data_IF_375280336964
#
_entry.id   IF_375280336964
#
_cell.length_a   1.000
_cell.length_b   1.000
_cell.length_c   1.000
_cell.angle_alpha   90.00
_cell.angle_beta   90.00
_cell.angle_gamma   90.00
#
_symmetry.space_group_name_H-M   'P 1'
#
loop_
_entity.id
_entity.type
_entity.pdbx_description
1 polymer ?
#
# COMPACT_ATOMS: atom_id res chain seq x y z
N UNK A 1 2.59 6.36 13.25
CA UNK A 1 3.65 5.57 12.88
C UNK A 1 4.53 6.46 12.17
N UNK A 2 5.95 5.60 12.98
CA UNK A 2 7.50 6.05 12.27
C UNK A 2 7.42 5.80 10.91
N UNK A 3 7.02 5.13 9.83
CA UNK A 3 7.47 4.96 8.64
C UNK A 3 6.35 6.44 8.13
N UNK A 4 5.09 7.09 8.57
CA UNK A 4 4.57 7.84 7.98
C UNK A 4 5.02 9.35 8.44
N UNK A 5 5.91 9.27 9.74
CA UNK A 5 6.94 10.63 10.42
C UNK A 5 7.86 10.60 9.56
N UNK A 6 8.55 9.44 8.65
CA UNK A 6 10.08 9.54 9.05
C UNK A 6 9.82 8.85 7.06
N UNK A 7 9.61 8.77 6.52
CA UNK A 7 9.32 8.39 4.81
C UNK A 7 8.18 8.80 4.32
N UNK A 8 7.26 10.16 4.99
CA UNK A 8 6.51 10.74 4.08
C UNK A 8 6.91 12.27 3.96
N UNK A 9 6.29 13.23 3.31
CA UNK A 9 6.54 14.59 2.88
C UNK A 9 5.69 15.51 4.04
N UNK A 10 4.70 14.59 5.05
CA UNK A 10 3.31 15.07 5.77
C UNK A 10 4.20 15.33 7.38
N UNK A 11 3.99 16.42 7.42
CA UNK A 11 3.82 16.25 9.28
C UNK A 11 2.85 15.61 10.34
N UNK A 12 1.32 15.91 9.21
CA UNK A 12 0.33 15.20 10.21
C UNK A 12 -0.77 14.34 9.07
N UNK A 13 -1.21 13.47 9.95
CA UNK A 13 -2.46 13.51 8.67
C UNK A 13 -3.37 13.94 7.95
N UNK A 14 -3.57 15.21 8.76
CA UNK A 14 -4.74 16.00 8.25
C UNK A 14 -3.96 16.97 7.18
N UNK A 15 -2.67 16.75 6.81
CA UNK A 15 -2.17 17.44 5.35
C UNK A 15 -2.26 16.68 4.77
N UNK A 16 -1.91 15.33 4.65
CA UNK A 16 -2.24 14.41 3.59
C UNK A 16 -3.54 14.23 3.00
N UNK A 17 -4.75 14.28 4.30
CA UNK A 17 -6.09 14.26 3.73
C UNK A 17 -6.25 15.91 2.75
N UNK A 18 -6.49 16.60 3.33
CA UNK A 18 -6.17 17.78 2.76
C UNK A 18 -5.69 17.82 1.68
N UNK A 19 -4.53 17.33 0.64
CA UNK A 19 -4.36 17.28 -0.54
C UNK A 19 -4.46 15.99 -1.45
N UNK A 20 -5.30 14.74 -0.62
CA UNK A 20 -5.85 14.20 -0.96
C UNK A 20 -7.40 14.75 -1.50
N UNK A 21 -8.01 15.13 -0.62
CA UNK A 21 -9.62 15.81 -0.98
C UNK A 21 -9.59 16.64 -1.47
N UNK A 22 -8.65 17.66 -1.97
CA UNK A 22 -8.65 18.59 -2.68
C UNK A 22 -8.45 18.16 -4.43
N UNK A 23 -7.53 17.36 -4.50
CA UNK A 23 -6.79 16.58 -5.39
C UNK A 23 -8.18 15.47 -6.37
N UNK A 24 -9.01 15.04 -5.44
CA UNK A 24 -10.50 14.38 -5.38
C UNK A 24 -11.84 15.52 -5.91
N UNK A 25 -11.92 16.49 -5.29
CA UNK A 25 -12.91 17.34 -5.68
C UNK A 25 -12.06 18.39 -7.33
N UNK A 26 -11.18 18.25 -7.02
CA UNK A 26 -11.15 18.89 -8.86
C UNK A 26 -11.38 18.08 -9.97
N UNK A 27 -10.43 16.80 -9.32
CA UNK A 27 -10.05 15.46 -10.63
C UNK A 27 -11.73 14.80 -11.02
N UNK A 28 -12.12 14.66 -9.87
CA UNK A 28 -12.97 13.28 -9.54
C UNK A 28 -14.32 13.85 -10.12
N UNK A 29 -14.92 12.76 -11.52
CA UNK A 29 -16.13 12.93 -12.04
C UNK A 29 -17.26 13.30 -11.26
N UNK A 30 -18.55 13.70 -11.21
CA UNK A 30 -19.56 13.81 -10.10
C UNK A 30 -20.01 12.47 -9.63
N UNK A 31 -19.84 11.25 -10.44
CA UNK A 31 -20.30 10.48 -9.69
C UNK A 31 -19.40 9.69 -9.11
N UNK A 32 -17.94 9.73 -9.55
CA UNK A 32 -17.18 9.19 -8.31
C UNK A 32 -17.52 9.53 -6.88
N UNK A 33 -17.04 8.16 -5.99
CA UNK A 33 -16.67 8.16 -4.55
C UNK A 33 -15.40 8.35 -4.14
N UNK A 34 -15.17 8.68 -2.88
CA UNK A 34 -13.68 8.84 -2.38
C UNK A 34 -14.10 7.61 -0.67
N UNK A 35 -13.40 6.86 -0.82
CA UNK A 35 -13.31 6.12 0.86
C UNK A 35 -11.99 6.03 1.22
N UNK A 36 -12.06 7.05 2.85
CA UNK A 36 -11.22 6.72 3.80
C UNK A 36 -11.06 5.71 4.42
N UNK A 37 -10.13 4.70 4.21
CA UNK A 37 -10.06 3.89 5.29
C UNK A 37 -8.82 3.86 5.94
N UNK A 38 -9.24 3.69 7.64
CA UNK A 38 -8.43 3.52 8.86
C UNK A 38 -7.84 2.38 8.74
N UNK A 39 -6.39 2.58 9.58
CA UNK A 39 -5.38 1.59 9.53
C UNK A 39 -6.18 0.81 10.94
N UNK A 40 -5.43 -0.33 11.28
CA UNK A 40 -6.34 -1.34 11.83
C UNK A 40 -5.97 -0.79 13.25
N UNK A 41 -4.86 -0.36 13.53
CA UNK A 41 -3.70 0.02 14.73
C UNK A 41 -4.11 1.60 15.08
N UNK A 42 -5.32 2.12 14.24
CA UNK A 42 -5.44 3.52 14.38
C UNK A 42 -6.16 3.91 15.68
N UNK A 43 -5.49 4.55 16.43
CA UNK A 43 -5.69 4.79 17.96
C UNK A 43 -6.53 5.86 18.52
N UNK A 44 -7.08 6.51 17.15
CA UNK A 44 -8.17 7.82 17.44
C UNK A 44 -7.44 9.32 18.24
N UNK A 45 -6.56 9.20 18.74
CA UNK A 45 -6.06 10.25 18.77
C UNK A 45 -5.75 11.36 18.50
N UNK A 46 -6.02 11.52 16.96
CA UNK A 46 -6.03 12.40 15.81
C UNK A 46 -7.54 11.82 15.55
N UNK A 47 -8.40 13.11 15.28
CA UNK A 47 -10.03 12.99 15.33
C UNK A 47 -10.07 13.24 13.55
N UNK A 48 -9.45 12.13 12.99
CA UNK A 48 -9.68 11.91 11.27
C UNK A 48 -10.75 11.87 10.59
N UNK A 49 -11.92 11.56 11.18
CA UNK A 49 -13.72 11.16 10.75
C UNK A 49 -13.86 12.94 10.69
N UNK A 50 -13.38 13.85 11.96
CA UNK A 50 -13.90 14.96 11.88
C UNK A 50 -12.92 15.56 10.64
N UNK A 51 -12.03 15.45 10.75
CA UNK A 51 -11.32 16.28 9.55
C UNK A 51 -11.53 15.71 7.82
N UNK A 52 -11.57 14.56 8.22
CA UNK A 52 -12.72 14.10 6.88
C UNK A 52 -13.86 14.97 6.50
N UNK A 53 -14.92 14.77 7.67
CA UNK A 53 -15.82 15.70 7.07
C UNK A 53 -16.07 16.71 7.26
N UNK A 54 -15.08 17.66 8.11
CA UNK A 54 -14.56 19.16 7.85
C UNK A 54 -14.42 19.59 6.13
N UNK A 55 -13.32 18.65 5.56
CA UNK A 55 -12.97 18.76 4.21
C UNK A 55 -13.36 18.70 2.83
N UNK A 56 -14.41 17.89 3.71
CA UNK A 56 -15.64 17.09 2.34
C UNK A 56 -16.32 18.46 2.42
N UNK A 57 -17.10 19.01 3.54
CA UNK A 57 -18.03 20.60 3.45
C UNK A 57 -17.34 21.53 2.69
N UNK A 58 -15.43 21.35 2.94
CA UNK A 58 -14.93 22.54 2.72
C UNK A 58 -14.85 22.90 1.16
N UNK A 59 -15.10 21.78 0.82
CA UNK A 59 -15.04 21.23 -0.85
C UNK A 59 -16.67 20.90 -1.85
N UNK A 60 -17.90 20.64 -0.97
CA UNK A 60 -18.16 20.43 -1.51
C UNK A 60 -18.74 18.85 -1.85
N UNK A 61 -17.89 18.20 -1.15
CA UNK A 61 -18.28 16.54 -2.16
C UNK A 61 -18.88 15.53 -0.80
N UNK A 62 -19.59 16.57 -0.17
CA UNK A 62 -19.73 15.90 1.23
C UNK A 62 -20.69 14.24 1.44
N UNK A 63 -21.29 14.30 -0.33
CA UNK A 63 -22.55 13.23 -0.41
C UNK A 63 -21.74 12.16 -1.25
N UNK A 64 -19.96 12.29 -1.59
CA UNK A 64 -19.43 11.57 -2.24
C UNK A 64 -18.11 10.49 -1.63
N UNK A 65 -18.11 11.26 -0.13
CA UNK A 65 -16.61 10.75 0.84
C UNK A 65 -17.29 10.11 1.95
N UNK A 66 -16.62 9.07 2.15
CA UNK A 66 -17.01 7.97 2.77
C UNK A 66 -15.67 7.55 4.02
N UNK A 67 -16.16 7.37 5.33
CA UNK A 67 -14.93 6.84 5.63
C UNK A 67 -14.91 5.44 6.93
N UNK A 68 -13.86 4.62 6.92
CA UNK A 68 -14.64 3.14 7.20
C UNK A 68 -13.28 2.77 7.94
N UNK A 69 -13.90 2.88 9.28
CA UNK A 69 -12.92 2.26 10.45
C UNK A 69 -12.47 0.98 10.86
N UNK A 70 -12.94 0.09 9.91
CA UNK A 70 -12.30 -1.56 9.64
C UNK A 70 -13.11 -1.91 8.49
N UNK A 71 -12.54 -3.59 8.88
CA UNK A 71 -12.90 -4.53 7.96
C UNK A 71 -11.81 -4.95 6.71
N UNK A 72 -12.18 -5.79 5.63
CA UNK A 72 -11.20 -6.04 4.77
C UNK A 72 -11.02 -5.11 3.62
N UNK A 73 -9.93 -4.49 3.15
CA UNK A 73 -9.45 -3.67 1.90
C UNK A 73 -9.42 -4.16 0.94
N UNK A 74 -9.55 -5.82 0.60
CA UNK A 74 -10.31 -6.32 -0.49
C UNK A 74 -10.96 -6.16 -1.06
N UNK A 75 -12.65 -6.19 -0.23
CA UNK A 75 -13.50 -5.86 -0.79
C UNK A 75 -13.77 -4.22 -0.90
N UNK A 76 -13.22 -3.67 -0.17
CA UNK A 76 -13.14 -2.02 -1.50
C UNK A 76 -12.19 -1.93 -2.51
N UNK A 77 -11.42 -2.62 -2.41
CA UNK A 77 -10.39 -2.48 -3.89
C UNK A 77 -11.15 -3.19 -4.92
N UNK A 78 -12.13 -4.33 -4.88
CA UNK A 78 -12.84 -5.02 -5.37
C UNK A 78 -14.05 -3.91 -6.02
N UNK A 79 -13.93 -2.82 -5.85
CA UNK A 79 -15.01 -1.64 -6.56
C UNK A 79 -14.14 -0.31 -6.63
N UNK A 80 -12.81 -0.56 -6.26
CA UNK A 80 -11.87 0.92 -6.61
C UNK A 80 -11.67 0.75 -7.87
N UNK A 81 -11.28 2.39 -8.98
CA UNK A 81 -11.14 2.35 -10.08
C UNK A 81 -9.62 2.83 -9.84
N UNK A 82 -8.94 3.07 -8.71
CA UNK A 82 -7.69 3.73 -8.29
C UNK A 82 -7.29 3.59 -6.88
N UNK A 83 -6.23 3.99 -6.36
CA UNK A 83 -5.92 3.99 -5.24
C UNK A 83 -4.76 5.51 -4.80
N UNK A 84 -4.90 5.55 -3.31
CA UNK A 84 -4.41 6.46 -3.00
C UNK A 84 -3.47 6.05 -1.63
N UNK A 85 -2.14 6.28 -1.63
CA UNK A 85 -1.86 5.71 -0.47
C UNK A 85 -0.36 6.61 0.18
N UNK A 86 -0.11 7.02 1.38
CA UNK A 86 1.28 7.40 1.50
C UNK A 86 2.39 6.10 1.01
N UNK A 87 2.81 5.68 2.33
CA UNK A 87 3.65 4.18 2.05
C UNK A 87 3.33 2.90 2.58
N UNK A 88 1.73 2.80 2.83
CA UNK A 88 1.46 1.81 2.97
C UNK A 88 1.86 0.35 2.09
N UNK A 89 2.01 -1.15 2.93
CA UNK A 89 2.38 -2.31 1.90
C UNK A 89 1.37 -2.69 1.40
N UNK A 90 -0.43 -2.08 2.14
CA UNK A 90 -1.40 -2.30 1.48
C UNK A 90 -1.41 -1.80 -0.41
N UNK A 91 -0.65 -1.19 -0.90
CA UNK A 91 -0.43 -0.55 -2.19
C UNK A 91 0.12 -2.12 -2.94
N UNK A 92 1.10 -3.07 -2.16
CA UNK A 92 0.53 -4.53 -3.07
C UNK A 92 -0.31 -4.89 -3.44
N UNK A 93 -1.29 -4.74 -2.34
CA UNK A 93 -3.12 -5.16 -2.61
C UNK A 93 -3.97 -4.67 -3.96
N UNK A 94 -3.12 -3.42 -4.32
CA UNK A 94 -3.75 -2.08 -5.08
C UNK A 94 -2.75 -2.92 -6.66
N UNK A 95 -1.49 -3.60 -6.29
CA UNK A 95 -0.43 -3.25 -7.62
C UNK A 95 -1.22 -4.85 -8.10
N UNK A 96 -1.60 -5.53 -7.44
CA UNK A 96 -1.66 -7.33 -7.64
C UNK A 96 -2.82 -7.44 -8.39
N UNK A 97 -3.84 -6.09 -8.21
CA UNK A 97 -5.29 -5.97 -9.10
C UNK A 97 -5.04 -5.24 -10.40
N UNK A 98 -3.67 -4.68 -10.77
CA UNK A 98 -3.90 -3.90 -11.74
C UNK A 98 -4.13 -2.66 -11.75
N UNK A 99 -4.53 -2.40 -10.56
CA UNK A 99 -5.09 -0.79 -9.99
C UNK A 99 -4.43 0.49 -10.36
N UNK A 100 -4.08 1.38 -11.03
CA UNK A 100 -3.73 2.57 -11.00
C UNK A 100 -3.55 2.65 -9.56
N UNK A 101 -2.27 3.31 -9.00
CA UNK A 101 -2.48 3.76 -7.46
C UNK A 101 -1.22 4.86 -7.71
N UNK A 102 -1.23 6.22 -6.58
CA UNK A 102 -0.65 6.68 -6.58
C UNK A 102 -0.21 7.52 -5.00
N UNK A 103 1.39 7.22 -5.21
CA UNK A 103 1.77 7.04 -3.86
C UNK A 103 2.70 8.17 -3.13
N UNK A 104 2.62 8.43 -1.90
CA UNK A 104 3.35 9.74 -1.49
C UNK A 104 4.55 9.27 -0.42
N UNK A 105 6.06 9.82 0.14
CA UNK A 105 6.81 9.78 0.01
C UNK A 105 7.50 8.12 -0.45
N UNK A 106 8.53 8.08 0.66
CA UNK A 106 9.48 7.01 0.33
C UNK A 106 8.62 5.80 0.39
N UNK A 107 8.16 4.76 -0.73
CA UNK A 107 7.75 3.52 -0.57
C UNK A 107 8.78 2.39 -1.45
N UNK A 108 9.83 1.28 -0.57
CA UNK A 108 10.13 0.57 -1.76
C UNK A 108 9.68 0.23 -3.03
N UNK A 109 8.17 -0.14 -3.48
CA UNK A 109 7.52 0.29 -4.35
C UNK A 109 7.52 1.10 -5.33
N UNK A 110 7.75 2.07 -4.94
CA UNK A 110 7.55 3.23 -5.67
C UNK A 110 8.27 3.76 -7.22
N UNK A 111 8.25 2.85 -8.13
CA UNK A 111 8.35 2.54 -9.42
C UNK A 111 7.92 3.50 -10.26
N UNK A 112 8.51 3.90 -11.49
CA UNK A 112 7.48 4.91 -12.19
C UNK A 112 7.09 3.67 -13.24
N UNK A 113 7.32 2.20 -13.27
CA UNK A 113 6.55 1.65 -14.39
C UNK A 113 5.34 1.54 -13.54
N UNK A 114 4.74 1.18 -12.04
CA UNK A 114 3.51 0.85 -11.81
C UNK A 114 3.44 2.13 -10.77
N UNK A 115 3.65 3.20 -10.43
CA UNK A 115 3.33 4.09 -9.66
C UNK A 115 3.24 5.57 -10.25
N UNK A 116 1.69 6.09 -9.91
CA UNK A 116 1.38 7.26 -11.00
C UNK A 116 2.22 8.40 -10.51
N UNK A 117 3.09 8.94 -11.51
CA UNK A 117 3.36 10.35 -11.58
C UNK A 117 2.42 11.39 -11.79
N UNK A 118 1.60 11.50 -11.83
CA UNK A 118 0.66 12.29 -12.46
C UNK A 118 0.27 13.38 -10.80
N UNK A 119 -0.07 14.67 -11.51
CA UNK A 119 -0.75 15.38 -9.81
C UNK A 119 -2.15 14.73 -9.55
N UNK A 120 -2.86 14.44 -8.34
CA UNK A 120 -3.99 14.39 -7.78
C UNK A 120 -5.12 14.12 -8.62
N UNK A 121 -5.04 15.78 -9.46
CA UNK A 121 -6.13 15.93 -10.17
C UNK A 121 -6.12 15.69 -11.30
N UNK A 122 -5.42 15.01 -12.24
CA UNK A 122 -5.15 14.01 -13.12
C UNK A 122 -5.29 12.90 -13.07
N UNK A 123 -4.70 12.49 -11.73
CA UNK A 123 -5.00 10.74 -11.03
C UNK A 123 -6.37 10.51 -11.11
N UNK A 124 -7.16 11.48 -10.47
CA UNK A 124 -8.46 11.38 -10.38
C UNK A 124 -9.34 11.40 -11.60
N UNK A 125 -8.88 12.16 -12.60
CA UNK A 125 -9.59 12.29 -13.77
C UNK A 125 -9.60 11.23 -14.46
N UNK A 126 -8.36 10.68 -14.80
CA UNK A 126 -8.04 9.93 -16.30
C UNK A 126 -6.46 9.34 -14.90
N UNK A 127 -6.36 7.94 -14.55
CA UNK A 127 -5.53 7.41 -14.07
C UNK A 127 -4.67 6.72 -14.93
N UNK A 128 -3.52 6.71 -14.92
CA UNK A 128 -3.10 5.83 -15.85
C UNK A 128 -2.83 4.66 -15.27
N UNK A 129 -2.46 3.39 -16.03
CA UNK A 129 -2.84 2.12 -15.00
C UNK A 129 -1.03 1.81 -15.10
N UNK A 130 -0.77 0.49 -14.39
CA UNK A 130 0.61 0.33 -13.68
C UNK A 130 0.59 -0.34 -14.95
N UNK A 131 2.19 -0.85 -15.82
CA UNK A 131 2.81 -2.23 -15.93
C UNK A 131 2.62 -2.95 -15.13
N UNK A 132 2.14 -3.71 -15.40
CA UNK A 132 1.34 -5.66 -14.36
C UNK A 132 2.96 -6.06 -15.02
N UNK A 133 3.32 -6.76 -16.06
CA UNK A 133 4.66 -6.92 -16.12
C UNK A 133 5.64 -6.78 -15.25
N UNK A 134 6.56 -5.47 -15.33
CA UNK A 134 7.58 -4.72 -13.94
C UNK A 134 7.16 -4.78 -13.24
N UNK A 135 5.71 -4.87 -12.67
CA UNK A 135 5.34 -4.94 -11.21
C UNK A 135 5.14 -6.38 -10.66
N UNK A 136 4.87 -7.42 -12.01
CA UNK A 136 5.39 -9.01 -11.32
C UNK A 136 6.74 -9.62 -11.15
N UNK A 137 7.85 -8.72 -12.21
CA UNK A 137 9.31 -9.22 -11.91
C UNK A 137 9.88 -8.47 -10.63
N UNK A 138 8.96 -7.25 -10.37
CA UNK A 138 9.48 -6.52 -8.66
C UNK A 138 9.28 -7.30 -8.00
N UNK A 139 7.52 -8.12 -8.10
CA UNK A 139 7.25 -8.88 -6.87
C UNK A 139 8.15 -10.09 -6.95
N UNK A 140 8.39 -10.75 -7.81
CA UNK A 140 9.56 -12.06 -7.80
C UNK A 140 10.61 -11.74 -7.38
N UNK A 141 11.33 -10.27 -7.81
CA UNK A 141 13.05 -10.18 -6.95
C UNK A 141 12.56 -9.95 -5.84
N UNK A 142 11.63 -9.24 -5.29
CA UNK A 142 11.74 -9.05 -3.26
C UNK A 142 11.02 -10.56 -2.93
N UNK A 143 10.34 -11.36 -3.31
CA UNK A 143 10.23 -13.07 -2.83
C UNK A 143 11.47 -13.40 -3.00
N UNK A 144 12.15 -13.07 -4.18
CA UNK A 144 13.21 -14.19 -3.82
C UNK A 144 14.55 -14.07 -3.00
N UNK A 145 14.63 -12.19 -2.42
CA UNK A 145 15.60 -11.61 -1.81
C UNK A 145 15.23 -11.53 -0.45
N UNK A 146 13.89 -10.84 -0.46
CA UNK A 146 13.95 -9.93 0.71
C UNK A 146 12.56 -10.53 1.92
N UNK A 147 11.83 -10.93 1.18
CA UNK A 147 10.22 -11.14 1.94
C UNK A 147 10.57 -12.67 2.14
N UNK A 148 10.20 -13.14 3.38
CA UNK A 148 9.98 -14.24 4.21
C UNK A 148 9.01 -14.65 4.73
N UNK A 149 8.86 -15.72 4.65
CA UNK A 149 7.14 -16.19 4.86
C UNK A 149 7.09 -16.27 6.33
N UNK A 150 5.74 -15.83 6.32
CA UNK A 150 5.76 -15.21 8.35
C UNK A 150 5.17 -14.07 8.80
N UNK A 151 5.32 -13.88 9.64
CA UNK A 151 5.08 -12.57 10.91
C UNK A 151 4.97 -12.45 11.69
N UNK A 152 5.27 -11.42 12.89
CA UNK A 152 5.16 -10.95 14.34
C UNK A 152 4.50 -11.37 14.86
N UNK A 153 2.98 -10.84 14.70
CA UNK A 153 1.85 -10.73 15.42
C UNK A 153 0.93 -12.02 15.98
N UNK A 154 1.50 -13.23 15.05
CA UNK A 154 0.88 -14.59 15.33
C UNK A 154 1.79 -16.05 16.05
N UNK A 155 1.43 -16.81 16.90
CA UNK A 155 2.16 -17.80 16.88
C UNK A 155 2.70 -18.68 15.85
N UNK A 156 1.74 -18.87 15.09
CA UNK A 156 1.42 -19.50 13.43
C UNK A 156 2.59 -18.28 13.08
N UNK A 157 2.87 -17.53 12.64
CA UNK A 157 3.38 -16.79 11.41
C UNK A 157 4.96 -16.88 12.12
N UNK A 158 5.12 -16.54 13.66
CA UNK A 158 6.14 -16.28 14.28
C UNK A 158 7.06 -17.96 14.01
N UNK A 159 6.38 -18.74 14.25
CA UNK A 159 6.93 -19.81 13.76
C UNK A 159 7.03 -20.37 12.22
N UNK A 160 6.50 -20.05 11.86
CA UNK A 160 7.07 -20.20 10.12
C UNK A 160 8.01 -19.54 9.76
N UNK A 161 8.04 -18.25 10.56
CA UNK A 161 9.53 -17.61 9.82
C UNK A 161 10.22 -18.05 10.90
N UNK A 162 10.45 -18.69 12.07
CA UNK A 162 11.59 -19.15 12.59
C UNK A 162 12.09 -20.40 11.94
N UNK A 163 11.37 -20.98 11.13
CA UNK A 163 11.88 -22.44 10.89
C UNK A 163 13.19 -21.79 9.56
N UNK A 164 12.85 -20.97 8.88
CA UNK A 164 13.87 -20.52 7.63
C UNK A 164 14.76 -19.11 8.21
N UNK A 165 14.26 -18.18 9.16
CA UNK A 165 15.25 -16.75 9.48
C UNK A 165 16.34 -17.62 10.02
N UNK A 166 16.73 -18.23 10.69
CA UNK A 166 18.25 -19.10 11.72
C UNK A 166 19.27 -19.35 10.54
N UNK A 167 18.26 -20.55 9.71
CA UNK A 167 18.94 -21.42 8.61
C UNK A 167 19.82 -20.13 7.51
N UNK A 168 19.05 -18.56 7.43
CA UNK A 168 19.40 -17.46 6.65
C UNK A 168 20.64 -17.09 7.25
N UNK A 169 20.07 -16.87 8.68
CA UNK A 169 21.41 -16.01 9.49
C UNK A 169 22.76 -16.68 9.76
N UNK A 170 22.74 -18.03 9.33
CA UNK A 170 24.38 -18.86 9.32
C UNK A 170 24.55 -19.38 7.90
N UNK A 171 23.88 -18.75 6.78
CA UNK A 171 24.68 -19.18 5.49
C UNK A 171 25.53 -18.31 5.06
N UNK A 172 26.37 -18.68 4.74
CA UNK A 172 27.44 -17.71 4.11
C UNK A 172 27.29 -16.86 2.73
N UNK A 173 26.23 -16.84 2.21
CA UNK A 173 25.80 -15.86 0.89
C UNK A 173 24.60 -15.75 1.48
N UNK A 174 24.38 -14.26 1.23
CA UNK A 174 22.91 -13.67 1.73
C UNK A 174 21.62 -13.39 0.56
N UNK A 175 20.46 -13.64 0.77
CA UNK A 175 19.47 -13.52 -0.54
C UNK A 175 19.67 -13.21 -1.58
N UNK A 176 20.53 -11.67 -1.51
CA UNK A 176 21.02 -11.15 -2.88
C UNK A 176 22.04 -11.76 -4.00
N UNK A 177 23.22 -12.36 -3.10
CA UNK A 177 24.08 -13.10 -3.46
C UNK A 177 23.27 -13.94 -3.77
N UNK A 178 23.09 -15.05 -3.18
CA UNK A 178 22.50 -16.42 -3.92
C UNK A 178 21.59 -16.38 -5.05
N UNK A 179 20.63 -15.29 -5.63
CA UNK A 179 19.44 -14.69 -6.59
C UNK A 179 20.91 -14.61 -7.77
N UNK A 180 22.00 -13.69 -7.41
CA UNK A 180 22.75 -13.18 -8.75
C UNK A 180 23.67 -14.46 -9.01
N UNK A 181 24.17 -15.76 -8.09
CA UNK A 181 24.50 -16.45 -8.31
C UNK A 181 24.17 -17.66 -8.98
N UNK A 182 22.97 -17.66 -8.95
CA UNK A 182 21.62 -18.45 -9.39
C UNK A 182 21.18 -19.81 -8.49
N UNK A 183 21.56 -19.28 -7.91
CA UNK A 183 22.19 -20.50 -6.50
C UNK A 183 20.34 -20.06 -5.41
N UNK A 184 19.71 -19.72 -5.57
CA UNK A 184 18.43 -19.35 -4.44
C UNK A 184 17.38 -20.17 -4.49
N UNK A 185 17.42 -21.11 -3.27
CA UNK A 185 16.37 -22.00 -3.53
C UNK A 185 15.65 -21.69 -3.81
N UNK A 186 13.87 -22.32 -4.19
CA UNK A 186 12.59 -21.87 -4.65
C UNK A 186 12.34 -21.34 -3.19
N UNK A 187 11.69 -20.20 -2.87
CA UNK A 187 11.16 -19.92 -1.38
C UNK A 187 9.73 -20.44 -1.93
N UNK A 188 9.21 -21.23 -1.60
CA UNK A 188 7.88 -21.76 -2.05
C UNK A 188 7.15 -20.96 -0.86
N UNK A 189 5.88 -20.04 -0.56
CA UNK A 189 4.81 -19.94 0.07
C UNK A 189 4.14 -21.66 0.40
N UNK A 190 4.88 -21.62 1.87
CA UNK A 190 4.21 -23.49 2.20
C UNK A 190 2.61 -23.21 1.97
N UNK A 191 2.25 -24.25 1.01
CA UNK A 191 0.93 -24.27 0.92
C UNK A 191 0.45 -25.38 2.68
N UNK A 192 -0.90 -24.26 3.14
CA UNK A 192 -1.57 -25.24 4.09
C UNK A 192 -2.25 -26.56 3.46
N UNK A 193 -1.85 -27.86 4.00
CA UNK A 193 -2.59 -29.29 3.65
C UNK A 193 -3.76 -28.48 4.89
N UNK A 194 -4.67 -28.31 4.02
CA UNK A 194 -6.00 -28.67 5.23
C UNK A 194 -6.39 -29.79 4.97
#
# INVERSE_FOLDING_TARGET
DASFQMHSPFKTMSEFLTVVMEGFARGAAPHHHIVFKAHPLEDGRVPVAHEIKRLAKLHGVEGRVHFVRGGKLAALLNGARSAVTVNSTAAQQVLWRGLPIKTFGAAVYAKPEFVSTQSLADFFTLPTRPDSKAYRDYRHYLLETSQVPGGFYSAKGRRELLRQVVDMMLQAEDPYDALTAGTAAPRQQLRLVT
#
